data_IF_893467557360
#
_entry.id   IF_893467557360
#
_cell.length_a   1.000
_cell.length_b   1.000
_cell.length_c   1.000
_cell.angle_alpha   90.00
_cell.angle_beta   90.00
_cell.angle_gamma   90.00
#
_symmetry.space_group_name_H-M   'P 1'
#
loop_
_entity.id
_entity.type
_entity.pdbx_description
1 polymer ?
#
# COMPACT_ATOMS: atom_id res chain seq x y z
N UNK A 1 -15.70 -5.66 -16.83
CA UNK A 1 -14.00 -6.78 -16.85
C UNK A 1 -13.34 -6.32 -15.50
N UNK A 2 -13.49 -6.85 -14.50
CA UNK A 2 -11.86 -6.26 -13.40
C UNK A 2 -10.90 -6.88 -13.48
N UNK A 3 -10.06 -6.04 -13.79
CA UNK A 3 -8.55 -5.95 -13.66
C UNK A 3 -8.21 -5.76 -12.13
N UNK A 4 -7.23 -6.87 -12.21
CA UNK A 4 -7.24 -7.24 -10.72
C UNK A 4 -5.19 -7.27 -10.71
N UNK A 5 -4.36 -6.02 -9.99
CA UNK A 5 -3.21 -6.57 -10.12
C UNK A 5 -2.32 -6.54 -8.53
N UNK A 6 -1.21 -7.79 -8.61
CA UNK A 6 -1.06 -7.82 -7.05
C UNK A 6 0.56 -6.62 -7.44
N UNK A 7 0.63 -6.16 -6.33
CA UNK A 7 1.70 -5.56 -6.20
C UNK A 7 2.84 -5.10 -4.85
N UNK A 8 3.93 -5.39 -4.81
CA UNK A 8 4.24 -5.17 -3.56
C UNK A 8 4.82 -3.75 -2.92
N UNK A 9 4.09 -3.18 -3.85
CA UNK A 9 4.13 -1.43 -3.53
C UNK A 9 3.64 -0.85 -4.60
N UNK A 10 2.85 0.39 -3.78
CA UNK A 10 1.92 1.00 -4.88
C UNK A 10 1.76 2.99 -4.08
N UNK A 11 2.14 3.79 -5.13
CA UNK A 11 1.82 5.16 -4.30
C UNK A 11 0.60 6.06 -4.81
N UNK A 12 -0.10 6.17 -3.91
CA UNK A 12 -1.51 6.57 -3.80
C UNK A 12 -2.05 8.09 -2.73
N UNK A 13 -1.13 7.64 -1.78
CA UNK A 13 -0.88 8.90 -0.62
C UNK A 13 0.45 9.03 -0.02
N UNK A 14 1.10 10.24 0.38
CA UNK A 14 2.26 10.57 0.05
C UNK A 14 2.37 10.52 2.15
N UNK A 15 1.42 9.97 2.07
CA UNK A 15 1.06 9.34 3.81
C UNK A 15 1.27 8.30 4.04
N UNK A 16 1.28 7.59 2.86
CA UNK A 16 1.34 5.79 2.77
C UNK A 16 2.68 5.55 2.24
N UNK A 17 3.35 4.78 3.29
CA UNK A 17 4.85 4.41 3.10
C UNK A 17 4.77 3.39 2.47
N UNK A 18 4.22 2.58 1.36
CA UNK A 18 4.10 1.63 0.65
C UNK A 18 5.25 1.42 -0.32
N UNK A 19 5.51 2.42 -0.50
CA UNK A 19 6.47 2.59 -2.05
C UNK A 19 8.01 3.29 -1.45
N UNK A 20 9.01 2.55 -2.60
CA UNK A 20 10.01 2.25 -2.64
C UNK A 20 10.75 3.04 -3.64
N UNK A 21 10.11 3.16 -5.22
CA UNK A 21 10.96 3.77 -6.44
C UNK A 21 9.73 3.48 -7.36
N UNK A 22 10.06 3.54 -8.65
CA UNK A 22 9.27 3.94 -9.49
C UNK A 22 8.26 2.42 -10.02
N UNK A 23 8.61 1.62 -9.34
CA UNK A 23 7.30 0.36 -9.50
C UNK A 23 5.79 0.80 -9.14
N UNK A 24 6.11 1.33 -7.84
CA UNK A 24 4.34 1.79 -6.53
C UNK A 24 4.30 3.20 -7.33
N UNK A 25 5.16 3.96 -7.99
CA UNK A 25 4.40 5.14 -9.08
C UNK A 25 4.17 4.86 -10.21
N UNK A 26 4.21 4.02 -10.73
CA UNK A 26 4.02 3.40 -11.60
C UNK A 26 2.74 2.89 -11.23
N UNK A 27 2.41 1.66 -10.49
CA UNK A 27 1.13 1.22 -10.39
C UNK A 27 -0.01 2.45 -9.66
N UNK A 28 0.82 3.28 -8.89
CA UNK A 28 -0.23 4.17 -8.53
C UNK A 28 -0.77 5.04 -9.84
N UNK A 29 -0.29 5.42 -10.82
CA UNK A 29 -0.39 6.10 -11.98
C UNK A 29 -1.53 5.24 -13.06
N UNK A 30 -1.33 3.68 -12.54
CA UNK A 30 -2.39 3.02 -13.29
C UNK A 30 -3.92 3.23 -12.58
N UNK A 31 -3.86 2.84 -11.43
CA UNK A 31 -4.90 3.10 -10.20
C UNK A 31 -5.66 4.71 -10.81
N UNK A 32 -4.96 5.59 -10.62
CA UNK A 32 -6.16 6.56 -10.78
C UNK A 32 -6.22 7.04 -12.20
N UNK A 33 -5.38 6.27 -13.20
CA UNK A 33 -5.83 6.54 -14.88
C UNK A 33 -6.85 5.25 -15.02
N UNK A 34 -6.70 4.60 -14.43
CA UNK A 34 -7.94 3.38 -14.58
C UNK A 34 -9.23 4.01 -14.10
N UNK A 35 -9.35 4.75 -13.01
CA UNK A 35 -10.20 5.43 -12.14
C UNK A 35 -10.90 6.33 -13.25
N UNK A 36 -10.10 7.45 -14.00
CA UNK A 36 -10.42 8.17 -14.60
C UNK A 36 -10.69 7.86 -16.13
N UNK A 37 -10.79 6.70 -16.33
CA UNK A 37 -11.67 5.53 -17.47
C UNK A 37 -12.65 4.92 -17.42
N UNK A 38 -13.01 4.95 -16.19
CA UNK A 38 -14.42 4.21 -16.01
C UNK A 38 -14.29 3.15 -15.58
N UNK A 39 -12.98 2.43 -15.52
CA UNK A 39 -12.48 1.08 -15.18
C UNK A 39 -12.62 0.18 -14.19
N UNK A 40 -13.17 -0.95 -13.79
CA UNK A 40 -12.54 -1.77 -12.36
C UNK A 40 -11.30 -2.22 -12.46
N UNK A 41 -10.68 -1.76 -11.27
CA UNK A 41 -9.47 -1.95 -11.70
C UNK A 41 -8.90 -1.93 -9.61
N UNK A 42 -8.72 -3.14 -9.77
CA UNK A 42 -8.54 -3.33 -7.97
C UNK A 42 -6.70 -4.06 -7.57
N UNK A 43 -5.63 -2.95 -6.70
CA UNK A 43 -4.51 -3.46 -6.57
C UNK A 43 -4.67 -3.69 -5.15
N UNK A 44 -4.14 -5.22 -5.43
CA UNK A 44 -3.56 -5.90 -3.94
C UNK A 44 -2.74 -5.68 -3.30
N UNK A 45 -1.88 -5.28 -2.39
CA UNK A 45 -0.72 -4.95 -1.66
C UNK A 45 -0.75 -5.04 -0.41
N UNK A 46 0.24 -5.14 0.28
CA UNK A 46 0.46 -5.04 1.55
C UNK A 46 0.51 -3.79 2.39
N UNK A 47 0.07 -3.50 3.31
CA UNK A 47 -0.24 -2.54 4.22
C UNK A 47 1.16 -2.99 5.27
N UNK A 48 2.35 -2.45 4.82
CA UNK A 48 3.48 -2.25 5.86
C UNK A 48 3.66 -1.29 7.23
N UNK A 49 3.82 -1.93 8.22
CA UNK A 49 3.68 -1.21 9.51
C UNK A 49 4.80 -0.04 9.55
N UNK A 50 5.83 -0.66 9.07
CA UNK A 50 7.40 0.06 9.30
C UNK A 50 7.49 0.81 8.05
N UNK A 51 6.79 1.13 7.03
CA UNK A 51 6.74 1.12 6.08
C UNK A 51 8.14 0.79 4.92
N UNK A 52 9.01 1.61 4.21
CA UNK A 52 10.34 1.23 3.44
C UNK A 52 11.36 1.43 4.41
N UNK A 53 12.21 2.64 4.23
CA UNK A 53 13.41 2.79 5.24
C UNK A 53 13.58 4.38 4.79
N UNK A 54 13.67 5.57 6.02
CA UNK A 54 14.58 6.65 6.50
C UNK A 54 15.78 6.12 6.25
N UNK A 55 16.73 7.26 5.90
CA UNK A 55 18.08 7.37 5.87
C UNK A 55 18.43 8.63 6.74
N UNK A 56 18.69 8.07 8.40
CA UNK A 56 19.71 8.96 8.71
C UNK A 56 21.39 8.99 8.83
N UNK A 57 22.18 9.55 9.09
CA UNK A 57 23.71 9.48 8.37
C UNK A 57 24.26 10.12 10.19
N UNK A 58 25.10 9.31 10.12
CA UNK A 58 25.84 9.18 11.82
C UNK A 58 27.42 9.60 10.89
N UNK A 59 27.76 10.93 10.49
CA UNK A 59 29.00 11.50 9.67
C UNK A 59 28.60 11.43 8.19
N UNK A 60 29.29 10.04 7.87
CA UNK A 60 29.34 9.55 6.41
C UNK A 60 28.41 8.68 6.45
N UNK A 61 28.20 7.54 7.55
CA UNK A 61 27.39 6.30 7.88
C UNK A 61 26.04 6.44 7.80
N UNK A 62 25.54 5.93 6.58
CA UNK A 62 24.07 5.80 6.22
C UNK A 62 23.44 4.85 7.55
N UNK A 63 22.53 4.86 8.05
CA UNK A 63 22.37 4.25 9.19
C UNK A 63 20.37 4.02 8.62
N UNK A 64 19.79 2.60 7.71
CA UNK A 64 18.25 2.54 7.75
C UNK A 64 17.69 2.92 9.00
N UNK A 65 16.54 3.32 9.01
CA UNK A 65 15.57 3.54 10.26
C UNK A 65 13.51 3.17 9.64
N UNK A 66 12.96 2.60 10.50
CA UNK A 66 11.80 2.50 9.88
C UNK A 66 11.19 3.76 9.34
N UNK A 67 10.40 3.72 8.38
CA UNK A 67 9.69 4.74 7.56
C UNK A 67 8.49 4.76 8.39
N UNK A 68 7.83 5.18 9.88
CA UNK A 68 6.86 4.65 9.99
C UNK A 68 5.44 5.77 9.41
N UNK A 69 4.41 4.54 9.60
CA UNK A 69 3.21 5.40 8.96
C UNK A 69 2.77 6.55 9.71
N UNK A 70 2.13 7.56 8.76
CA UNK A 70 1.32 8.53 9.55
C UNK A 70 0.16 8.38 9.94
N UNK A 71 -0.31 7.67 11.09
CA UNK A 71 -1.68 7.01 11.79
C UNK A 71 -2.60 7.69 10.76
N UNK A 72 -2.34 9.67 10.32
CA UNK A 72 -3.52 9.59 9.41
C UNK A 72 -3.60 9.23 8.37
N UNK A 73 -3.12 8.30 8.14
CA UNK A 73 -3.96 7.57 6.61
C UNK A 73 -4.73 6.63 7.26
N UNK A 74 -4.98 5.96 7.91
CA UNK A 74 -5.81 5.26 8.48
C UNK A 74 -7.24 5.55 8.24
N UNK A 75 -7.47 7.23 8.32
CA UNK A 75 -8.66 7.81 8.55
C UNK A 75 -9.07 7.86 7.35
N UNK A 76 -8.21 8.55 6.08
CA UNK A 76 -8.76 8.07 4.87
C UNK A 76 -9.14 6.71 4.10
N UNK A 77 -8.52 5.25 5.14
CA UNK A 77 -9.25 4.08 4.94
C UNK A 77 -10.15 3.42 5.58
N UNK A 78 -10.76 2.48 4.68
CA UNK A 78 -11.99 2.13 5.44
C UNK A 78 -11.71 0.69 5.88
N UNK A 79 -12.09 -0.62 6.36
CA UNK A 79 -11.58 -1.51 6.93
C UNK A 79 -13.06 -2.20 6.79
N UNK A 80 -12.87 -3.43 5.67
CA UNK A 80 -14.45 -4.45 5.77
C UNK A 80 -13.88 -5.23 7.27
N UNK A 81 -14.91 -6.23 7.80
CA UNK A 81 -15.04 -7.13 8.80
C UNK A 81 -13.45 -8.12 8.61
N UNK A 82 -12.86 -8.03 9.58
CA UNK A 82 -11.70 -9.10 9.64
C UNK A 82 -12.06 -10.44 9.55
N UNK A 83 -11.34 -11.02 8.21
CA UNK A 83 -11.81 -12.65 7.79
C UNK A 83 -10.41 -13.53 8.32
N UNK A 84 -10.69 -14.83 8.29
CA UNK A 84 -9.27 -15.72 8.35
C UNK A 84 -8.88 -16.16 6.67
N UNK A 85 -8.12 -16.90 6.61
CA UNK A 85 -7.86 -17.44 5.41
C UNK A 85 -6.81 -18.44 6.21
N UNK A 86 -6.45 -20.09 5.39
CA UNK A 86 -5.80 -20.87 5.74
C UNK A 86 -4.44 -20.17 4.48
N UNK A 87 -3.22 -20.16 5.36
CA UNK A 87 -2.43 -20.01 4.18
C UNK A 87 -1.05 -21.16 5.02
N UNK A 88 -0.84 -21.67 4.25
CA UNK A 88 0.48 -23.33 4.64
C UNK A 88 -0.27 -24.30 5.70
N UNK A 89 -0.83 -24.20 5.68
CA UNK A 89 -1.53 -25.08 7.32
C UNK A 89 -1.54 -23.86 8.29
N UNK A 90 -2.02 -22.91 7.78
CA UNK A 90 -1.87 -21.49 9.55
C UNK A 90 -2.91 -21.09 8.98
N UNK A 91 -3.57 -21.12 10.44
CA UNK A 91 -5.16 -19.54 10.10
C UNK A 91 -4.31 -18.13 9.96
N UNK A 92 -4.60 -17.58 9.45
CA UNK A 92 -3.67 -16.51 9.10
C UNK A 92 -5.27 -15.00 9.01
N UNK A 93 -4.95 -14.65 10.06
CA UNK A 93 -6.09 -13.14 10.27
C UNK A 93 -5.98 -11.97 9.37
N UNK A 94 -7.03 -11.49 8.64
CA UNK A 94 -6.84 -10.33 7.31
C UNK A 94 -7.89 -9.29 8.16
N UNK A 95 -7.23 -8.19 8.19
CA UNK A 95 -8.03 -7.36 8.12
C UNK A 95 -7.56 -6.44 7.25
N UNK A 96 -8.54 -5.79 6.20
CA UNK A 96 -8.51 -5.25 4.78
C UNK A 96 -8.30 -4.17 5.30
N UNK A 97 -7.44 -3.14 4.96
CA UNK A 97 -7.96 -1.65 4.43
C UNK A 97 -7.85 -0.95 2.91
N UNK A 98 -9.14 -0.47 2.88
CA UNK A 98 -9.13 -0.23 1.50
C UNK A 98 -9.57 1.29 1.38
N UNK A 99 -8.63 1.50 -0.14
CA UNK A 99 -8.97 2.75 -0.89
C UNK A 99 -9.71 3.02 -2.05
N UNK A 100 -10.91 3.81 -2.08
CA UNK A 100 -11.49 4.16 -3.28
C UNK A 100 -10.98 5.41 -3.79
N UNK A 101 -11.33 5.22 -5.12
CA UNK A 101 -11.19 6.37 -6.08
C UNK A 101 -12.01 6.03 -7.51
N UNK A 102 -12.84 7.31 -7.71
CA UNK A 102 -14.12 7.77 -8.64
C UNK A 102 -13.38 8.70 -8.88
N UNK A 103 -13.02 8.94 -10.30
CA UNK A 103 -12.61 10.23 -10.66
C UNK A 103 -13.70 11.19 -10.50
#
# INVERSE_FOLDING_TARGET
MVVVTITPEICVDDDLKTRIGGLGVLEGDKFYGAGDLGLEYVVLTLTYSKGYIDLKFRGEEPIAIPQEQNPRIYSSLYSDEPFKILLRNEEVYIKPWNLAYNG
#
